data_IF_497261083310
#
_entry.id   IF_497261083310
#
_cell.length_a   1.000
_cell.length_b   1.000
_cell.length_c   1.000
_cell.angle_alpha   90.00
_cell.angle_beta   90.00
_cell.angle_gamma   90.00
#
_symmetry.space_group_name_H-M   'P 1'
#
loop_
_entity.id
_entity.type
_entity.pdbx_description
1 polymer ?
#
# COMPACT_ATOMS: atom_id res chain seq x y z
N UNK A 1 15.40 -0.66 16.82
CA UNK A 1 14.73 0.31 17.47
C UNK A 1 15.47 1.60 16.33
N UNK A 2 16.32 2.05 16.50
CA UNK A 2 17.25 2.94 15.20
C UNK A 2 16.01 3.15 14.23
N UNK A 3 16.30 1.56 13.62
CA UNK A 3 15.82 1.15 12.18
C UNK A 3 14.53 1.34 11.73
N UNK A 4 13.81 1.13 12.89
CA UNK A 4 11.76 1.43 13.07
C UNK A 4 11.90 3.39 13.28
N UNK A 5 12.63 4.30 13.86
CA UNK A 5 12.49 5.88 14.13
C UNK A 5 12.52 5.98 12.35
N UNK A 6 14.02 5.19 11.95
CA UNK A 6 13.80 5.94 10.49
C UNK A 6 13.22 5.86 9.71
N UNK A 7 12.25 4.48 9.80
CA UNK A 7 11.16 4.54 8.92
C UNK A 7 10.18 5.15 9.23
N UNK A 8 10.02 5.37 10.63
CA UNK A 8 9.15 6.54 10.77
C UNK A 8 9.25 7.98 9.93
N UNK A 9 10.30 8.60 9.18
CA UNK A 9 10.26 9.23 8.65
C UNK A 9 9.99 9.19 7.81
N UNK A 10 10.21 8.00 7.03
CA UNK A 10 9.68 7.91 5.62
C UNK A 10 8.19 7.91 5.29
N UNK A 11 7.48 7.12 6.41
CA UNK A 11 5.97 7.12 5.98
C UNK A 11 5.43 8.91 6.13
N UNK A 12 6.64 9.91 7.33
CA UNK A 12 5.92 10.97 7.01
C UNK A 12 6.35 12.14 5.63
N UNK A 13 6.97 11.33 4.59
CA UNK A 13 6.92 11.72 3.20
C UNK A 13 5.80 12.07 2.76
N UNK A 14 4.43 11.45 2.56
CA UNK A 14 3.46 11.86 2.05
C UNK A 14 3.04 13.45 2.95
N UNK A 15 2.87 13.19 3.92
CA UNK A 15 2.59 14.58 4.24
C UNK A 15 3.54 15.48 4.15
N UNK A 16 4.66 15.50 4.16
CA UNK A 16 5.51 16.75 3.74
C UNK A 16 5.15 16.96 2.09
N UNK A 17 5.70 15.89 1.21
CA UNK A 17 5.09 16.46 0.01
C UNK A 17 3.93 17.60 -0.07
N UNK A 18 2.41 17.36 0.65
CA UNK A 18 1.28 18.34 1.12
C UNK A 18 2.18 19.62 1.13
N UNK A 19 2.78 20.14 1.95
CA UNK A 19 3.34 21.53 2.71
C UNK A 19 4.33 21.54 1.59
N UNK A 20 5.03 21.03 0.29
CA UNK A 20 5.68 21.37 -0.54
C UNK A 20 5.02 21.99 -1.50
N UNK A 21 3.58 21.30 -1.83
CA UNK A 21 2.70 21.54 -2.83
C UNK A 21 2.24 22.97 -2.56
N UNK A 22 1.97 23.03 -1.45
CA UNK A 22 1.17 24.32 -0.95
C UNK A 22 2.06 25.41 -1.49
N UNK A 23 3.50 25.28 -0.50
CA UNK A 23 4.31 26.66 -0.54
C UNK A 23 4.92 26.69 -2.04
N UNK A 24 5.12 25.95 -3.24
CA UNK A 24 5.70 26.05 -4.71
C UNK A 24 4.50 26.14 -5.62
N UNK A 25 3.19 25.88 -5.07
CA UNK A 25 1.89 25.97 -5.78
C UNK A 25 1.79 24.77 -7.05
N UNK A 26 2.70 23.91 -6.68
CA UNK A 26 2.87 22.71 -7.43
C UNK A 26 1.71 21.66 -7.73
N UNK A 27 1.48 21.13 -8.90
CA UNK A 27 0.25 20.49 -9.63
C UNK A 27 0.50 19.34 -8.81
N UNK A 28 -0.19 18.27 -8.57
CA UNK A 28 -0.49 16.98 -7.67
C UNK A 28 0.76 15.96 -8.16
N UNK A 29 0.93 15.84 -9.48
CA UNK A 29 1.69 14.95 -9.99
C UNK A 29 3.35 15.06 -10.04
N UNK A 30 3.63 16.58 -10.23
CA UNK A 30 4.96 16.96 -9.98
C UNK A 30 5.17 17.16 -7.74
N UNK A 31 4.34 17.69 -7.32
CA UNK A 31 4.59 17.42 -5.85
C UNK A 31 4.26 15.80 -5.66
N UNK A 32 3.61 15.05 -5.97
CA UNK A 32 3.90 13.38 -5.55
C UNK A 32 5.66 13.22 -6.57
N UNK A 33 6.46 13.77 -6.77
CA UNK A 33 7.54 13.34 -7.47
C UNK A 33 8.34 13.63 -6.18
N UNK A 34 8.16 13.96 -4.82
CA UNK A 34 9.48 13.82 -3.67
C UNK A 34 9.18 12.91 -3.20
N UNK A 35 7.82 12.02 -3.08
CA UNK A 35 7.50 10.90 -2.78
C UNK A 35 8.52 9.64 -3.41
N UNK A 36 7.87 9.80 -4.90
CA UNK A 36 8.45 8.85 -5.70
C UNK A 36 10.09 8.65 -5.46
N UNK A 37 11.39 10.17 -4.87
CA UNK A 37 12.59 10.22 -5.10
C UNK A 37 12.99 9.82 -3.93
N UNK A 38 11.95 9.44 -2.59
CA UNK A 38 12.32 8.87 -1.36
C UNK A 38 12.31 7.27 -1.64
N UNK A 39 11.49 6.81 -2.40
CA UNK A 39 10.94 5.37 -2.35
C UNK A 39 12.58 5.06 -3.66
N UNK A 40 12.60 5.86 -4.59
CA UNK A 40 13.50 5.45 -5.69
C UNK A 40 14.85 5.13 -5.27
N UNK A 41 15.21 5.84 -4.25
CA UNK A 41 16.83 5.47 -3.54
C UNK A 41 17.06 4.38 -2.45
N UNK A 42 15.48 3.85 -1.67
CA UNK A 42 15.04 2.48 -1.78
C UNK A 42 15.58 1.60 -2.97
N UNK A 43 15.27 1.70 -3.64
CA UNK A 43 15.16 0.84 -4.82
C UNK A 43 17.04 0.85 -4.94
N UNK A 44 17.41 1.88 -5.46
CA UNK A 44 19.20 1.93 -5.60
C UNK A 44 19.72 1.05 -4.86
N UNK A 45 19.26 1.31 -3.34
CA UNK A 45 19.84 0.78 -1.92
C UNK A 45 19.62 -0.90 -2.00
N UNK A 46 18.19 -1.26 -2.46
CA UNK A 46 17.57 -2.37 -1.84
C UNK A 46 18.59 -3.45 -3.02
N UNK A 47 18.62 -3.08 -3.71
CA UNK A 47 19.68 -4.04 -5.58
C UNK A 47 20.67 -4.31 -4.54
N UNK A 48 21.97 -3.25 -4.64
CA UNK A 48 23.00 -3.77 -3.79
C UNK A 48 22.93 -4.53 -2.21
N UNK A 49 22.22 -4.21 -1.87
CA UNK A 49 21.98 -4.83 -0.57
C UNK A 49 21.38 -6.75 -0.79
N UNK A 50 20.26 -6.41 -1.88
CA UNK A 50 20.43 -8.16 -1.99
C UNK A 50 21.55 -8.65 -2.73
N UNK A 51 21.92 -7.95 -3.38
CA UNK A 51 23.13 -8.12 -4.03
C UNK A 51 24.71 -8.96 -3.02
N UNK A 52 24.55 -7.98 -2.15
CA UNK A 52 25.59 -8.49 -0.91
C UNK A 52 24.71 -9.92 -0.34
N UNK A 53 23.31 -10.00 -0.41
CA UNK A 53 22.86 -11.24 0.33
C UNK A 53 22.99 -12.51 -0.31
N UNK A 54 23.22 -12.12 -1.47
CA UNK A 54 22.69 -13.41 -2.65
C UNK A 54 23.13 -12.84 -4.43
N UNK A 55 23.53 -13.90 -5.16
CA UNK A 55 23.95 -13.59 -6.63
C UNK A 55 22.56 -12.99 -7.12
N UNK A 56 22.12 -11.99 -7.74
CA UNK A 56 21.40 -10.92 -8.64
C UNK A 56 20.47 -12.09 -9.36
N UNK A 57 21.27 -12.79 -9.77
CA UNK A 57 20.61 -13.32 -10.89
C UNK A 57 20.08 -14.51 -10.70
N UNK A 58 19.59 -14.47 -9.30
CA UNK A 58 18.71 -15.63 -8.50
C UNK A 58 17.19 -14.98 -8.16
N UNK A 59 17.60 -13.88 -7.67
CA UNK A 59 15.76 -13.28 -7.86
C UNK A 59 15.25 -13.11 -8.18
N UNK A 60 15.87 -12.43 -9.72
CA UNK A 60 14.81 -12.15 -10.41
C UNK A 60 14.31 -13.46 -11.32
N UNK A 61 15.12 -14.34 -11.55
CA UNK A 61 15.04 -15.98 -11.46
C UNK A 61 14.02 -16.52 -11.06
N UNK A 62 13.63 -16.30 -9.43
CA UNK A 62 12.77 -17.14 -8.65
C UNK A 62 11.61 -16.13 -8.70
N UNK A 63 11.68 -15.13 -9.25
CA UNK A 63 10.56 -13.91 -9.28
C UNK A 63 9.57 -13.87 -10.67
N UNK A 64 10.32 -14.87 -11.54
CA UNK A 64 9.66 -14.85 -12.55
C UNK A 64 9.13 -16.33 -13.21
N UNK A 65 10.05 -17.35 -12.36
CA UNK A 65 10.05 -18.75 -12.54
C UNK A 65 8.68 -19.29 -11.67
N UNK A 66 8.34 -18.47 -10.35
CA UNK A 66 7.19 -19.09 -9.32
C UNK A 66 6.27 -17.68 -9.50
N UNK A 67 5.70 -17.70 -10.08
CA UNK A 67 4.40 -17.26 -10.31
C UNK A 67 3.45 -16.67 -9.16
N UNK A 68 3.48 -17.48 -8.21
CA UNK A 68 2.80 -17.04 -6.52
C UNK A 68 4.28 -16.35 -6.27
N UNK A 69 5.12 -16.03 -6.29
CA UNK A 69 6.13 -15.29 -6.11
C UNK A 69 5.95 -13.85 -6.44
N UNK A 70 5.58 -14.11 -7.66
CA UNK A 70 5.27 -13.06 -8.61
C UNK A 70 4.37 -11.75 -8.04
N UNK A 71 3.10 -12.76 -7.76
CA UNK A 71 1.68 -12.06 -7.43
C UNK A 71 1.71 -11.95 -5.78
N UNK A 72 2.50 -12.23 -4.67
CA UNK A 72 2.98 -11.64 -3.73
C UNK A 72 3.89 -10.71 -4.00
N UNK A 73 4.57 -10.64 -4.72
CA UNK A 73 5.34 -9.57 -4.99
C UNK A 73 4.34 -7.72 -5.49
N UNK A 74 3.92 -8.24 -6.32
CA UNK A 74 2.85 -7.47 -7.03
C UNK A 74 1.47 -6.91 -5.62
N UNK A 75 1.78 -7.89 -4.98
CA UNK A 75 0.44 -7.64 -3.39
C UNK A 75 1.49 -6.68 -2.87
N UNK A 76 2.52 -6.65 -2.19
CA UNK A 76 3.16 -5.49 -2.15
C UNK A 76 3.66 -4.34 -2.54
N UNK A 77 3.77 -4.43 -4.05
CA UNK A 77 3.63 -3.61 -4.46
C UNK A 77 2.42 -2.62 -5.04
N UNK A 78 1.48 -3.09 -4.12
CA UNK A 78 -0.21 -2.58 -4.29
C UNK A 78 -0.04 -2.26 -2.73
N UNK A 79 0.17 -3.00 -1.99
CA UNK A 79 -0.42 -2.11 -0.88
C UNK A 79 0.50 -1.31 -0.21
N UNK A 80 2.01 -1.21 -0.76
CA UNK A 80 3.04 0.00 -0.28
C UNK A 80 2.68 1.19 -1.18
N UNK A 81 2.33 1.10 -2.46
CA UNK A 81 1.06 2.74 -3.07
C UNK A 81 0.36 2.86 -2.82
N UNK A 82 -0.64 1.80 -2.19
CA UNK A 82 -2.11 2.92 -1.35
C UNK A 82 -1.43 3.33 -0.20
N UNK A 83 -0.84 2.28 0.82
CA UNK A 83 -0.38 3.36 1.85
C UNK A 83 0.39 4.60 1.60
N UNK A 84 1.19 4.52 1.21
CA UNK A 84 2.10 5.93 0.40
C UNK A 84 1.26 7.04 -0.18
N UNK A 85 0.34 6.15 -1.24
CA UNK A 85 -1.18 7.14 -1.95
C UNK A 85 -1.71 8.02 -1.24
N UNK A 86 -2.04 7.03 -0.23
CA UNK A 86 -3.44 7.86 0.62
C UNK A 86 -3.26 9.06 1.60
N UNK A 87 -2.00 8.08 2.34
CA UNK A 87 -1.34 9.51 3.17
C UNK A 87 -0.76 10.80 2.45
N UNK A 88 -0.43 10.48 1.26
CA UNK A 88 -0.61 11.90 0.12
C UNK A 88 -1.74 12.97 -0.43
N UNK A 89 -2.90 11.89 -0.61
CA UNK A 89 -3.54 12.27 -1.19
C UNK A 89 -5.16 12.75 -0.08
N UNK A 90 -5.18 11.92 1.32
CA UNK A 90 -6.11 12.06 2.19
C UNK A 90 -6.68 13.47 2.20
N UNK A 91 -5.36 14.62 2.59
CA UNK A 91 -5.71 15.92 3.05
C UNK A 91 -5.96 16.57 1.78
N UNK A 92 -5.83 16.51 0.53
CA UNK A 92 -6.35 17.06 -0.45
C UNK A 92 -7.64 17.20 -0.83
N UNK A 93 -8.59 15.34 -0.94
CA UNK A 93 -9.46 14.81 -1.11
C UNK A 93 -10.32 15.46 0.08
N UNK A 94 -10.19 15.69 1.30
CA UNK A 94 -10.81 16.61 2.33
C UNK A 94 -11.31 17.79 1.89
N UNK A 95 -9.81 18.47 1.82
CA UNK A 95 -10.00 20.12 1.19
C UNK A 95 -10.54 20.58 0.13
N UNK A 96 -10.80 19.47 -1.11
CA UNK A 96 -11.34 20.01 -2.22
C UNK A 96 -12.66 19.66 -1.89
N UNK A 97 -13.52 18.78 -0.91
CA UNK A 97 -14.56 18.55 -0.49
C UNK A 97 -15.25 19.53 0.27
N UNK A 98 -14.70 20.21 1.76
CA UNK A 98 -14.42 21.01 2.57
C UNK A 98 -14.37 22.32 2.27
N UNK A 99 -13.71 22.79 1.72
CA UNK A 99 -12.84 23.86 1.51
C UNK A 99 -11.98 24.61 2.24
N UNK A 100 -12.06 23.71 3.64
CA UNK A 100 -11.22 24.03 4.74
C UNK A 100 -9.40 23.88 4.27
N UNK A 101 -9.15 24.96 5.34
CA UNK A 101 -7.33 25.57 5.39
C UNK A 101 -6.70 23.76 5.53
N UNK A 102 -5.80 23.81 4.13
CA UNK A 102 -5.00 22.61 4.22
C UNK A 102 -4.23 21.79 5.52
N UNK A 103 -3.47 22.97 5.98
CA UNK A 103 -2.51 22.72 6.98
C UNK A 103 -3.48 21.68 8.31
N UNK A 104 -4.28 22.06 8.76
CA UNK A 104 -4.91 21.54 10.24
C UNK A 104 -5.64 19.99 9.36
N UNK A 105 -6.03 19.83 8.16
CA UNK A 105 -6.38 18.83 7.76
C UNK A 105 -5.22 17.29 7.45
N UNK A 106 -3.89 17.96 7.10
CA UNK A 106 -3.48 17.14 6.67
C UNK A 106 -2.77 16.28 8.05
N UNK A 107 -2.54 16.88 8.90
CA UNK A 107 -1.70 16.25 10.08
C UNK A 107 -2.68 15.10 10.67
N UNK A 108 -4.25 15.88 10.90
CA UNK A 108 -5.54 15.08 11.43
C UNK A 108 -5.57 13.63 10.53
N UNK A 109 -5.51 13.60 9.32
CA UNK A 109 -5.93 12.76 8.40
C UNK A 109 -4.69 11.77 8.47
N UNK A 110 -3.53 12.39 8.43
CA UNK A 110 -2.53 11.39 8.42
C UNK A 110 -2.17 9.97 10.06
N UNK A 111 -2.52 11.26 11.00
CA UNK A 111 -2.69 10.88 12.33
C UNK A 111 -3.98 9.79 12.28
N UNK A 112 -4.88 9.66 12.16
CA UNK A 112 -6.07 9.03 12.26
C UNK A 112 -6.06 8.05 11.19
N UNK A 113 -5.17 7.70 10.26
CA UNK A 113 -4.61 7.04 9.60
C UNK A 113 -3.42 5.76 10.39
N UNK A 114 -2.46 6.64 10.84
CA UNK A 114 -1.82 5.44 11.40
C UNK A 114 -2.13 5.07 13.12
N UNK A 115 -3.16 5.97 13.61
CA UNK A 115 -3.88 5.37 14.71
C UNK A 115 -4.55 3.59 14.54
N UNK A 116 -5.71 4.22 12.96
CA UNK A 116 -5.97 2.80 13.14
C UNK A 116 -4.97 2.05 12.70
N UNK A 117 -4.07 2.03 11.44
CA UNK A 117 -2.77 0.85 11.26
C UNK A 117 -2.69 0.40 12.50
N UNK A 118 -1.71 1.34 13.27
CA UNK A 118 -1.67 0.64 14.92
C UNK A 118 -2.46 -0.16 14.98
N UNK A 119 -4.09 -0.08 15.73
CA UNK A 119 -5.11 -1.18 16.18
C UNK A 119 -5.03 -1.97 15.52
N UNK A 120 -5.13 -1.98 14.09
CA UNK A 120 -4.80 -3.25 12.83
C UNK A 120 -3.99 -4.12 12.98
N UNK A 121 -2.25 -3.67 13.79
CA UNK A 121 -1.20 -4.13 13.51
C UNK A 121 -1.12 -4.80 14.70
N UNK A 122 -1.69 -4.14 16.11
CA UNK A 122 -2.12 -5.10 17.53
C UNK A 122 -3.01 -6.40 17.32
N UNK A 123 -3.89 -5.72 16.92
CA UNK A 123 -5.52 -7.03 16.83
C UNK A 123 -4.75 -7.93 15.51
N UNK A 124 -4.18 -7.58 14.66
CA UNK A 124 -4.09 -8.25 13.36
C UNK A 124 -2.63 -9.23 14.27
N UNK A 125 -1.67 -9.01 14.87
CA UNK A 125 -0.62 -9.73 15.50
C UNK A 125 -1.46 -11.02 16.25
N UNK A 126 -2.81 -10.10 17.01
CA UNK A 126 -3.26 -11.43 17.87
C UNK A 126 -4.15 -12.37 17.10
N UNK A 127 -5.06 -12.09 16.14
CA UNK A 127 -6.23 -12.66 15.24
C UNK A 127 -5.58 -13.59 14.14
N UNK A 128 -4.36 -13.27 13.93
CA UNK A 128 -3.37 -13.47 12.44
C UNK A 128 -2.60 -14.92 13.01
N UNK A 129 -2.24 -15.08 14.37
CA UNK A 129 -1.94 -16.61 14.73
C UNK A 129 -2.84 -17.66 15.20
N UNK A 130 -4.33 -17.07 14.85
CA UNK A 130 -5.11 -18.18 14.97
C UNK A 130 -6.33 -18.79 13.52
N UNK A 131 -5.76 -17.48 12.71
CA UNK A 131 -6.25 -17.78 11.42
C UNK A 131 -5.06 -17.84 9.89
N UNK A 132 -5.88 -18.47 8.74
CA UNK A 132 -5.01 -19.01 7.71
C UNK A 132 -4.26 -17.29 7.51
N UNK A 133 -3.29 -17.25 6.69
CA UNK A 133 -2.85 -16.48 5.42
C UNK A 133 -3.82 -15.95 4.82
N UNK A 134 -4.89 -16.83 4.14
CA UNK A 134 -5.88 -16.51 3.41
C UNK A 134 -6.73 -15.84 3.73
N UNK A 135 -7.36 -16.06 5.10
CA UNK A 135 -8.90 -15.47 5.42
C UNK A 135 -7.98 -13.89 6.03
N UNK A 136 -6.52 -13.79 6.09
CA UNK A 136 -6.22 -12.55 6.82
C UNK A 136 -6.12 -11.71 5.29
N UNK A 137 -5.67 -12.09 4.51
CA UNK A 137 -5.75 -11.60 3.38
C UNK A 137 -7.17 -11.25 3.00
N UNK A 138 -7.96 -12.05 2.48
CA UNK A 138 -9.39 -11.71 2.31
C UNK A 138 -10.01 -10.50 3.32
N UNK A 139 -9.52 -10.62 4.38
CA UNK A 139 -10.30 -9.60 5.54
C UNK A 139 -9.90 -8.77 5.56
N UNK A 140 -8.14 -8.29 5.04
CA UNK A 140 -7.73 -7.25 4.84
C UNK A 140 -8.13 -6.62 3.15
N UNK A 141 -8.49 -7.94 2.37
CA UNK A 141 -8.80 -6.73 1.29
C UNK A 141 -10.35 -6.57 1.08
N UNK A 142 -10.98 -6.64 1.76
CA UNK A 142 -12.85 -6.24 1.97
C UNK A 142 -12.41 -5.09 2.54
N UNK A 143 -11.46 -5.08 3.26
CA UNK A 143 -12.05 -3.88 4.25
C UNK A 143 -11.20 -2.65 3.89
N UNK A 144 -10.33 -3.16 2.65
CA UNK A 144 -9.75 -1.81 1.80
C UNK A 144 -10.59 -1.66 0.67
N UNK A 145 -10.93 -2.64 0.22
CA UNK A 145 -12.16 -2.47 -1.09
C UNK A 145 -13.40 -1.50 -0.56
N UNK A 146 -13.65 -1.90 0.75
CA UNK A 146 -14.47 -1.09 1.65
C UNK A 146 -14.25 0.00 1.82
N UNK A 147 -13.44 0.95 2.44
CA UNK A 147 -12.86 1.74 2.06
C UNK A 147 -12.51 2.48 0.82
N UNK A 148 -12.26 1.61 -0.49
CA UNK A 148 -12.02 2.56 -0.92
C UNK A 148 -13.87 2.87 -2.01
N UNK A 149 -14.72 2.30 -1.62
CA UNK A 149 -16.22 3.04 -1.84
C UNK A 149 -16.42 3.72 -1.18
N UNK A 150 -16.14 3.91 -0.17
CA UNK A 150 -16.55 4.75 0.78
C UNK A 150 -15.84 6.13 0.24
N UNK A 151 -14.79 6.16 -0.18
CA UNK A 151 -13.93 7.25 -0.60
C UNK A 151 -14.45 8.11 -1.99
N UNK A 152 -14.95 6.77 -2.99
CA UNK A 152 -15.81 7.22 -4.56
C UNK A 152 -16.92 7.90 -3.90
N UNK A 153 -17.42 7.21 -2.94
CA UNK A 153 -19.18 7.85 -2.61
C UNK A 153 -18.67 9.19 -2.21
N UNK A 154 -17.65 9.58 -1.36
CA UNK A 154 -17.24 10.64 -0.79
C UNK A 154 -17.06 11.61 -2.00
N UNK A 155 -15.87 11.38 -2.83
CA UNK A 155 -15.53 12.58 -3.80
C UNK A 155 -16.50 12.43 -5.26
N UNK A 156 -17.78 11.11 -5.08
CA UNK A 156 -18.78 11.42 -6.43
C UNK A 156 -19.85 12.05 -5.76
N UNK A 157 -20.27 12.14 -4.46
CA UNK A 157 -21.46 13.38 -4.16
C UNK A 157 -21.39 14.75 -3.33
N UNK A 158 -21.03 15.68 -4.11
CA UNK A 158 -20.78 16.61 -3.76
C UNK A 158 -21.88 17.54 -2.75
N UNK A 159 -22.63 17.01 -2.58
CA UNK A 159 -23.72 18.18 -1.61
C UNK A 159 -23.90 17.35 0.03
N UNK A 160 -23.59 17.91 0.51
CA UNK A 160 -23.99 17.77 2.16
C UNK A 160 -23.65 16.32 2.77
N UNK A 161 -22.48 15.57 2.00
CA UNK A 161 -22.18 14.50 2.59
C UNK A 161 -20.95 14.69 4.20
N UNK A 162 -21.15 14.15 5.44
CA UNK A 162 -20.94 14.53 6.47
C UNK A 162 -19.19 13.65 6.50
N UNK A 163 -18.25 15.10 6.76
CA UNK A 163 -17.08 14.52 6.66
C UNK A 163 -16.30 13.02 7.59
N UNK A 164 -17.82 12.48 8.73
CA UNK A 164 -17.59 11.47 8.98
C UNK A 164 -17.72 10.51 7.76
N UNK A 165 -17.89 10.37 7.07
CA UNK A 165 -17.48 8.97 6.14
C UNK A 165 -16.30 9.82 5.48
N UNK A 166 -15.20 10.62 5.60
CA UNK A 166 -14.15 10.46 5.36
C UNK A 166 -13.63 9.98 5.85
N UNK A 167 -13.59 10.43 7.51
CA UNK A 167 -13.10 9.53 8.38
C UNK A 167 -12.86 8.31 8.43
N UNK A 168 -14.24 7.70 8.35
CA UNK A 168 -14.62 6.67 8.39
C UNK A 168 -13.44 5.51 6.80
N UNK A 169 -13.51 5.99 6.06
CA UNK A 169 -12.69 5.82 4.94
C UNK A 169 -11.35 5.91 5.17
N UNK A 170 -10.67 6.62 5.99
CA UNK A 170 -9.39 6.82 6.38
C UNK A 170 -8.93 5.90 7.06
N UNK A 171 -9.29 5.61 8.39
CA UNK A 171 -9.52 4.72 9.08
C UNK A 171 -9.51 3.28 8.87
N UNK A 172 -10.74 3.02 7.52
CA UNK A 172 -10.58 1.82 7.61
C UNK A 172 -9.70 1.22 6.23
N UNK A 173 -9.16 1.91 6.22
CA UNK A 173 -8.03 1.59 4.71
C UNK A 173 -6.43 1.73 5.90
N UNK A 174 -6.48 2.27 6.98
CA UNK A 174 -5.44 2.16 7.91
C UNK A 174 -5.39 1.04 8.27
N UNK A 175 -6.77 0.56 8.79
CA UNK A 175 -6.61 -0.70 9.32
C UNK A 175 -6.51 -1.60 8.25
N UNK A 176 -7.07 -2.15 7.43
CA UNK A 176 -7.19 -2.97 6.76
C UNK A 176 -5.66 -3.06 5.98
N UNK A 177 -5.05 -1.98 5.58
CA UNK A 177 -4.13 -2.40 4.88
C UNK A 177 -2.99 -2.56 5.68
N UNK A 178 -2.90 -2.50 7.34
CA UNK A 178 -1.91 -2.56 8.58
C UNK A 178 -0.70 -4.04 8.39
N UNK A 179 -1.32 -5.04 7.88
CA UNK A 179 -1.01 -6.33 8.00
C UNK A 179 -0.99 -7.27 6.80
N UNK A 180 -0.89 -6.58 5.75
CA UNK A 180 -0.72 -7.08 4.27
C UNK A 180 0.31 -7.38 4.05
N UNK A 181 1.25 -6.36 4.19
CA UNK A 181 2.68 -7.07 4.05
C UNK A 181 3.02 -8.50 4.46
N UNK A 182 3.09 -8.07 5.73
CA UNK A 182 3.23 -9.33 6.85
C UNK A 182 2.83 -10.92 6.31
N UNK A 183 1.29 -10.09 5.61
CA UNK A 183 0.48 -11.67 5.23
C UNK A 183 1.08 -12.04 3.48
N UNK A 184 1.34 -11.64 3.00
CA UNK A 184 2.37 -12.09 1.71
C UNK A 184 3.55 -12.17 1.93
N UNK A 185 4.32 -11.71 2.74
CA UNK A 185 5.61 -12.00 3.46
C UNK A 185 5.61 -13.41 3.83
N UNK A 186 4.91 -13.79 4.52
CA UNK A 186 4.92 -14.65 5.43
C UNK A 186 4.33 -16.35 4.17
N UNK A 187 3.42 -15.72 3.87
CA UNK A 187 3.08 -16.77 2.54
C UNK A 187 4.13 -17.57 1.62
N UNK A 188 4.98 -16.20 1.09
CA UNK A 188 6.25 -16.65 0.37
C UNK A 188 7.20 -16.78 0.92
N UNK A 189 7.42 -16.88 2.19
CA UNK A 189 8.66 -17.51 2.74
C UNK A 189 8.01 -19.34 3.25
N UNK A 190 6.71 -19.27 3.51
CA UNK A 190 6.23 -20.75 3.59
C UNK A 190 6.19 -21.49 2.57
N UNK A 191 6.09 -21.17 1.09
CA UNK A 191 6.25 -21.56 0.12
C UNK A 191 7.48 -21.96 -0.49
N UNK A 192 8.81 -21.32 -0.30
CA UNK A 192 10.15 -21.71 -0.47
C UNK A 192 10.80 -21.10 0.63
N UNK A 193 10.63 -22.44 1.62
CA UNK A 193 11.56 -22.05 2.97
C UNK A 193 13.11 -21.94 2.62
N UNK A 194 13.14 -23.13 1.58
CA UNK A 194 14.86 -23.12 1.41
C UNK A 194 15.29 -21.47 0.91
N UNK A 195 14.95 -20.97 0.32
CA UNK A 195 15.49 -19.39 -0.45
C UNK A 195 14.47 -18.32 0.84
N UNK A 196 14.42 -18.55 1.77
CA UNK A 196 13.62 -17.16 2.75
C UNK A 196 14.72 -15.59 2.47
N UNK A 197 16.31 -15.58 2.51
CA UNK A 197 16.82 -14.95 2.47
C UNK A 197 16.40 -14.15 1.07
N UNK A 198 16.64 -14.44 0.10
CA UNK A 198 16.05 -14.65 -1.34
C UNK A 198 15.04 -13.71 -1.82
N UNK A 199 13.13 -14.60 -1.18
CA UNK A 199 12.82 -14.12 -1.14
C UNK A 199 12.40 -12.85 -0.09
N UNK A 200 12.79 -12.88 0.94
CA UNK A 200 12.95 -11.37 1.73
C UNK A 200 13.18 -10.08 1.17
N UNK A 201 14.85 -10.14 0.70
CA UNK A 201 15.18 -9.43 -0.02
C UNK A 201 14.40 -9.05 -1.55
N UNK A 202 13.70 -9.76 -2.49
CA UNK A 202 12.19 -10.04 -3.61
C UNK A 202 11.53 -8.73 -2.95
N UNK A 203 10.67 -9.04 -1.57
CA UNK A 203 9.51 -9.14 -1.08
C UNK A 203 9.80 -7.19 -0.96
N UNK A 204 10.92 -7.12 0.21
CA UNK A 204 10.89 -5.85 -0.08
C UNK A 204 11.41 -4.98 -0.92
N UNK A 205 11.78 -5.10 -2.50
CA UNK A 205 11.52 -4.88 -3.68
C UNK A 205 10.41 -3.90 -3.92
N UNK A 206 9.65 -4.36 -2.93
CA UNK A 206 8.01 -4.03 -3.43
C UNK A 206 7.72 -3.03 -2.94
N UNK A 207 8.33 -2.50 -2.23
CA UNK A 207 8.27 -0.98 -1.62
C UNK A 207 8.27 0.34 -2.41
N UNK A 208 8.75 -0.43 -3.85
CA UNK A 208 8.80 0.45 -5.15
C UNK A 208 7.29 1.07 -5.37
N UNK A 209 6.04 0.04 -4.72
CA UNK A 209 4.96 0.52 -5.00
C UNK A 209 4.56 2.24 -4.71
N UNK A 210 5.76 2.66 -3.35
CA UNK A 210 5.32 3.76 -3.00
C UNK A 210 5.95 4.77 -3.75
N UNK A 211 7.11 4.69 -5.04
CA UNK A 211 7.10 5.15 -5.66
C UNK A 211 6.18 5.54 -6.92
N UNK A 212 5.42 4.18 -6.97
CA UNK A 212 4.95 4.72 -8.53
C UNK A 212 3.42 4.67 -8.39
N UNK A 213 2.76 4.49 -7.25
CA UNK A 213 1.33 5.08 -7.18
C UNK A 213 1.23 6.23 -6.67
N UNK A 214 2.01 7.00 -6.32
CA UNK A 214 1.92 8.53 -5.75
C UNK A 214 1.83 9.75 -6.95
N UNK A 215 2.66 9.28 -8.11
CA UNK A 215 2.60 10.30 -9.20
C UNK A 215 1.60 9.88 -10.19
N UNK A 216 1.23 8.50 -9.99
CA UNK A 216 0.26 8.29 -11.32
C UNK A 216 -1.22 8.61 -10.47
N UNK A 217 -1.44 8.74 -9.18
CA UNK A 217 -2.58 9.21 -8.53
C UNK A 217 -2.59 10.88 -8.69
N UNK A 218 -1.39 11.25 -8.32
CA UNK A 218 -1.81 12.49 -8.84
C UNK A 218 -1.85 13.19 -10.08
N UNK A 219 -1.08 12.56 -10.81
CA UNK A 219 -1.46 12.52 -12.63
C UNK A 219 -2.62 12.63 -12.80
N UNK A 220 -3.25 11.11 -12.32
CA UNK A 220 -4.86 10.91 -12.70
C UNK A 220 -5.53 11.99 -11.95
N UNK A 221 -5.24 12.34 -11.06
CA UNK A 221 -6.02 13.57 -10.11
C UNK A 221 -6.16 15.33 -11.26
N UNK A 222 -5.06 15.29 -11.63
CA UNK A 222 -4.87 16.60 -12.51
C UNK A 222 -5.59 16.48 -13.58
N UNK A 223 -5.71 15.45 -14.80
CA UNK A 223 -5.57 14.87 -15.55
C UNK A 223 -7.28 14.95 -15.64
N UNK A 224 -8.00 14.81 -14.67
CA UNK A 224 -9.96 14.61 -14.33
C UNK A 224 -10.21 15.55 -13.32
N UNK A 225 -9.12 16.71 -13.00
CA UNK A 225 -9.59 18.10 -12.47
C UNK A 225 -10.54 17.66 -11.31
N UNK A 226 -10.12 16.24 -10.67
CA UNK A 226 -10.94 15.95 -8.95
C UNK A 226 -10.05 14.89 -8.97
N UNK A 227 -10.08 14.85 -7.46
CA UNK A 227 -9.44 13.81 -6.67
C UNK A 227 -10.09 12.44 -7.01
N UNK A 228 -11.20 12.09 -7.27
CA UNK A 228 -11.61 11.01 -7.65
C UNK A 228 -10.45 10.58 -8.86
N UNK A 229 -9.67 10.84 -9.24
CA UNK A 229 -8.79 10.27 -10.30
C UNK A 229 -7.43 9.25 -8.73
N UNK A 230 -7.01 9.91 -7.88
CA UNK A 230 -6.69 9.09 -7.25
C UNK A 230 -7.12 8.12 -6.57
N UNK A 231 -7.80 8.45 -6.65
CA UNK A 231 -9.35 7.28 -5.57
C UNK A 231 -9.38 5.87 -6.38
N UNK A 232 -9.13 6.30 -8.11
CA UNK A 232 -9.44 5.35 -9.14
C UNK A 232 -8.31 4.08 -8.97
N UNK A 233 -7.32 4.73 -8.68
CA UNK A 233 -5.41 3.90 -8.81
C UNK A 233 -5.65 3.33 -7.22
N UNK A 234 -5.68 4.52 -6.25
CA UNK A 234 -5.70 3.78 -5.18
C UNK A 234 -6.76 2.37 -5.09
N UNK A 235 -8.01 2.75 -5.76
CA UNK A 235 -9.60 1.14 -5.63
C UNK A 235 -8.37 0.44 -6.30
N UNK A 236 -7.92 0.27 -7.54
CA UNK A 236 -6.85 -0.80 -8.31
C UNK A 236 -6.12 -1.64 -7.76
N UNK A 237 -5.33 -0.83 -6.54
CA UNK A 237 -4.70 -1.43 -5.75
C UNK A 237 -5.19 -2.20 -4.42
N UNK A 238 -6.10 -1.65 -3.76
CA UNK A 238 -7.38 -2.83 -2.75
C UNK A 238 -7.95 -3.82 -3.45
N UNK A 239 -8.56 -3.68 -4.78
CA UNK A 239 -9.21 -4.80 -5.75
C UNK A 239 -8.22 -5.90 -5.71
N UNK A 240 -6.79 -5.54 -6.16
CA UNK A 240 -5.65 -6.18 -6.37
C UNK A 240 -5.96 -7.31 -4.90
N UNK A 241 -5.41 -6.70 -3.84
CA UNK A 241 -5.48 -7.59 -2.74
C UNK A 241 -6.51 -8.74 -2.28
N UNK A 242 -8.05 -7.84 -2.62
CA UNK A 242 -9.15 -8.21 -2.97
C UNK A 242 -9.26 -9.74 -3.56
N UNK A 243 -8.92 -9.63 -4.88
CA UNK A 243 -9.09 -10.64 -5.79
C UNK A 243 -8.10 -11.43 -5.49
N UNK A 244 -6.77 -11.46 -4.99
CA UNK A 244 -6.08 -12.31 -4.22
C UNK A 244 -6.34 -12.91 -3.18
N UNK A 245 -6.91 -12.68 -2.23
CA UNK A 245 -7.56 -13.15 -1.30
C UNK A 245 -8.63 -13.79 -1.69
N UNK A 246 -9.92 -13.71 -2.81
CA UNK A 246 -11.11 -15.11 -2.86
C UNK A 246 -10.49 -15.35 -4.41
N UNK A 247 -9.09 -15.36 -5.25
CA UNK A 247 -8.45 -16.42 -5.95
C UNK A 247 -7.59 -17.24 -5.13
N UNK A 248 -7.60 -16.99 -4.11
CA UNK A 248 -6.13 -17.87 -3.02
C UNK A 248 -5.90 -19.22 -3.48
N UNK A 249 -6.99 -20.02 -3.19
CA UNK A 249 -7.23 -21.73 -3.35
C UNK A 249 -6.67 -21.61 -4.64
N UNK A 250 -7.32 -21.14 -6.05
CA UNK A 250 -7.37 -21.19 -7.23
C UNK A 250 -5.75 -21.02 -8.13
N UNK A 251 -5.15 -19.53 -6.92
CA UNK A 251 -4.07 -19.21 -7.86
C UNK A 251 -3.08 -20.01 -6.86
N UNK A 252 -2.99 -19.83 -5.86
CA UNK A 252 -2.11 -20.04 -4.85
C UNK A 252 -1.87 -21.85 -4.50
N UNK A 253 -3.34 -22.10 -4.26
CA UNK A 253 -2.90 -24.18 -3.41
C UNK A 253 -3.38 -24.72 -4.89
N UNK A 254 -3.47 -24.54 -5.49
CA UNK A 254 -4.45 -25.40 -6.92
C UNK A 254 -2.69 -25.51 -7.86
N UNK A 255 -1.81 -25.52 -7.28
CA UNK A 255 -0.45 -25.69 -8.37
C UNK A 255 0.38 -26.95 -7.16
N UNK A 256 -0.01 -26.50 -6.03
CA UNK A 256 0.95 -27.22 -5.04
C UNK A 256 0.71 -29.02 -4.81
N UNK A 257 -1.19 -28.99 -5.31
CA UNK A 257 -1.51 -30.67 -5.52
C UNK A 257 -0.40 -30.95 -6.65
N UNK A 258 -0.44 -30.30 -8.02
CA UNK A 258 -0.04 -30.39 -9.65
C UNK A 258 1.90 -30.81 -9.11
N UNK A 259 2.34 -30.41 -8.43
CA UNK A 259 3.50 -30.25 -8.13
C UNK A 259 4.26 -31.84 -6.95
N UNK A 260 3.32 -32.29 -6.26
CA UNK A 260 3.28 -33.39 -5.25
C UNK A 260 2.91 -34.73 -6.18
N UNK A 261 2.37 -34.77 -7.51
CA UNK A 261 1.85 -35.69 -8.19
C UNK A 261 2.96 -35.79 -9.57
N UNK A 262 3.81 -34.38 -9.76
CA UNK A 262 5.03 -35.09 -10.44
C UNK A 262 6.53 -35.03 -10.36
#
# INVERSE_FOLDING_TARGET
>A
MFAFFVMGFVDLVGTATNYVKVEFDLANGTANLFTTMVFFWFLIFAVPTGMLMNKIGRCFKLLFSAHIVFLCFLGIVAHVGVDVGINAQAPRILTEHTGDTFTEIAATATMVYFIARMIGCFTGGIVLSKISNHVGILVCGIIMTASAVCFTIFCSITSNLPAALFWVAVALVGFGNSNVFSLFLSHTLMYRPERQNEISGLMLMGLIGGAIFPPIMGALADAMNAQLGAIIVMAVGCLYVLVIGVGYKAIIEGKKAAQVEA
#
